data_IF_815744100856
#
_entry.id   IF_815744100856
#
_cell.length_a   1.000
_cell.length_b   1.000
_cell.length_c   1.000
_cell.angle_alpha   90.00
_cell.angle_beta   90.00
_cell.angle_gamma   90.00
#
_symmetry.space_group_name_H-M   'P 1'
#
loop_
_entity.id
_entity.type
_entity.pdbx_description
1 polymer ?
#
# COMPACT_ATOMS: atom_id res chain seq x y z
N UNK A 1 -14.37 5.16 0.07
CA UNK A 1 -14.11 6.15 -0.48
C UNK A 1 -13.11 6.02 -1.61
N UNK A 2 -13.32 6.65 -2.94
CA UNK A 2 -12.51 7.25 -4.19
C UNK A 2 -11.29 7.63 -2.80
N UNK A 3 -9.77 6.42 -3.54
CA UNK A 3 -8.64 6.95 -2.98
C UNK A 3 -8.58 7.81 -3.74
N UNK A 4 -8.46 9.56 -3.46
CA UNK A 4 -7.80 10.77 -3.67
C UNK A 4 -6.49 10.79 -4.04
N UNK A 5 -5.53 11.20 -5.65
CA UNK A 5 -4.25 11.42 -5.73
C UNK A 5 -3.57 12.22 -4.72
N UNK A 6 -4.42 12.88 -3.88
CA UNK A 6 -3.52 13.49 -2.39
C UNK A 6 -2.93 11.97 -1.58
N UNK A 7 -3.68 11.18 -1.84
CA UNK A 7 -3.08 9.73 -1.02
C UNK A 7 -1.42 9.17 -1.45
N UNK A 8 -1.49 9.64 -2.44
CA UNK A 8 0.41 9.50 -3.11
C UNK A 8 1.02 10.15 -2.77
N UNK A 9 1.33 11.04 -1.93
CA UNK A 9 1.57 12.30 -1.34
C UNK A 9 1.68 12.23 0.50
N UNK A 10 0.76 11.27 0.68
CA UNK A 10 0.51 11.37 2.25
C UNK A 10 1.87 10.40 2.46
N UNK A 11 2.57 11.07 4.08
CA UNK A 11 3.61 10.35 4.72
C UNK A 11 3.58 9.13 5.30
N UNK A 12 4.42 8.20 4.70
CA UNK A 12 4.32 6.65 5.37
C UNK A 12 3.56 6.85 6.98
N UNK A 13 3.78 7.80 7.91
CA UNK A 13 3.43 8.19 9.14
C UNK A 13 1.96 8.19 8.82
N UNK A 14 1.01 9.10 7.92
CA UNK A 14 0.20 9.39 8.08
C UNK A 14 -0.74 8.30 7.18
N UNK A 15 -0.12 7.42 6.39
CA UNK A 15 -0.72 6.14 5.95
C UNK A 15 -0.83 5.12 6.86
N UNK A 16 0.02 4.61 7.63
CA UNK A 16 0.09 3.99 8.71
C UNK A 16 -1.25 4.44 9.93
N UNK A 17 -1.41 5.44 10.30
CA UNK A 17 -2.04 6.08 11.19
C UNK A 17 -3.81 5.92 10.19
N UNK A 18 -4.18 6.24 9.04
CA UNK A 18 -5.61 5.80 8.46
C UNK A 18 -5.84 4.31 8.63
N UNK A 19 -4.50 3.94 7.64
CA UNK A 19 -4.81 2.09 8.13
C UNK A 19 -5.34 2.05 9.48
N UNK A 20 -4.38 1.95 10.25
CA UNK A 20 -4.71 1.66 11.73
C UNK A 20 -6.31 2.27 12.20
N UNK A 21 -6.70 3.44 12.02
CA UNK A 21 -7.69 3.96 11.64
C UNK A 21 -8.86 3.34 11.07
N UNK A 22 -8.34 2.15 9.87
CA UNK A 22 -9.38 1.58 9.29
C UNK A 22 -10.35 2.29 8.27
N UNK A 23 -9.54 3.47 8.00
CA UNK A 23 -9.85 4.70 6.85
C UNK A 23 -10.17 3.88 5.46
N UNK A 24 -9.00 3.12 5.35
CA UNK A 24 -9.12 2.27 4.00
C UNK A 24 -8.36 1.02 4.18
N UNK A 25 -7.88 0.10 3.49
CA UNK A 25 -7.21 -1.22 4.05
C UNK A 25 -5.92 -1.55 3.24
N UNK A 26 -5.09 -2.13 3.36
CA UNK A 26 -3.55 -2.44 3.11
C UNK A 26 -3.83 -2.79 1.60
N UNK A 27 -5.20 -3.76 1.48
CA UNK A 27 -5.44 -4.25 0.10
C UNK A 27 -5.78 -2.75 -1.26
N UNK A 28 -6.24 -2.17 -0.47
CA UNK A 28 -7.07 -0.44 -1.26
C UNK A 28 -5.77 0.16 -1.28
N UNK A 29 -5.04 -0.01 -0.31
CA UNK A 29 -3.69 1.18 -0.73
C UNK A 29 -2.65 0.54 -1.73
N UNK A 30 -2.66 -0.64 -1.58
CA UNK A 30 -1.60 -1.53 -2.60
C UNK A 30 -2.40 -1.60 -4.01
N UNK A 31 -3.66 -1.52 -4.17
CA UNK A 31 -3.98 -1.61 -5.22
C UNK A 31 -4.38 -0.46 -5.69
N UNK A 32 -4.22 0.57 -4.79
CA UNK A 32 -3.97 2.31 -5.42
C UNK A 32 -2.80 2.80 -5.77
N UNK A 33 -1.50 2.31 -5.23
CA UNK A 33 -0.17 1.98 -5.24
C UNK A 33 -0.31 1.74 -7.05
N UNK A 34 -0.18 0.19 -6.46
CA UNK A 34 -0.12 -0.56 -8.32
C UNK A 34 -0.73 0.47 -9.54
N UNK A 35 -1.69 0.62 -9.41
CA UNK A 35 -2.70 1.40 -10.46
C UNK A 35 -2.10 2.39 -10.82
N UNK A 36 -1.36 3.25 -9.95
CA UNK A 36 -0.52 4.32 -10.25
C UNK A 36 0.65 4.14 -10.48
N UNK A 37 1.00 3.18 -10.44
CA UNK A 37 2.63 2.21 -11.19
C UNK A 37 2.33 1.91 -12.31
N UNK A 38 1.08 1.17 -12.78
CA UNK A 38 0.78 1.70 -14.29
C UNK A 38 0.52 1.80 -15.31
N UNK A 39 -0.05 3.07 -14.69
CA UNK A 39 -0.29 4.68 -15.06
C UNK A 39 0.98 5.25 -15.82
N UNK A 40 1.60 5.75 -14.75
CA UNK A 40 3.21 6.57 -14.61
C UNK A 40 4.52 5.90 -14.81
N UNK A 41 4.73 4.07 -14.03
CA UNK A 41 6.04 3.77 -14.14
C UNK A 41 6.45 4.23 -15.83
N UNK A 42 5.92 3.09 -16.87
CA UNK A 42 6.47 2.91 -17.65
C UNK A 42 6.88 4.61 -18.05
N UNK A 43 6.85 5.55 -17.80
CA UNK A 43 7.08 7.06 -18.25
C UNK A 43 8.05 7.75 -17.91
N UNK A 44 8.43 6.88 -16.54
CA UNK A 44 9.12 7.14 -15.22
C UNK A 44 10.51 6.14 -15.26
N UNK A 45 10.30 5.22 -15.67
CA UNK A 45 11.50 4.17 -15.71
C UNK A 45 11.07 3.68 -14.18
N UNK A 46 10.37 4.10 -13.79
CA UNK A 46 10.04 3.70 -11.91
C UNK A 46 10.61 2.14 -11.42
N UNK A 47 9.96 1.66 -11.77
CA UNK A 47 10.27 0.26 -11.49
C UNK A 47 10.78 -0.98 -12.45
N UNK A 48 11.99 -1.72 -12.21
CA UNK A 48 12.08 -2.71 -13.11
C UNK A 48 11.43 -3.91 -12.84
N UNK A 49 10.75 -4.56 -11.71
CA UNK A 49 9.84 -5.34 -11.82
C UNK A 49 8.84 -5.52 -10.73
N UNK A 50 7.51 -5.34 -10.79
CA UNK A 50 6.13 -5.29 -10.03
C UNK A 50 6.01 -6.36 -9.90
N UNK A 51 5.93 -6.89 -8.38
CA UNK A 51 5.43 -7.98 -7.77
C UNK A 51 4.24 -7.55 -7.52
N UNK A 52 3.26 -7.46 -8.15
CA UNK A 52 1.95 -7.15 -8.20
C UNK A 52 1.04 -8.82 -7.29
N UNK A 53 1.04 -9.92 -7.49
CA UNK A 53 0.52 -10.81 -6.41
C UNK A 53 1.19 -10.25 -5.56
N UNK A 54 2.38 -10.67 -5.08
CA UNK A 54 2.80 -11.03 -4.13
C UNK A 54 2.69 -9.73 -3.02
N UNK A 55 2.30 -8.32 -3.71
CA UNK A 55 2.11 -7.38 -2.87
C UNK A 55 0.48 -7.64 -2.30
N UNK A 56 -0.03 -8.00 -3.26
CA UNK A 56 -1.94 -8.06 -3.03
C UNK A 56 -2.06 -8.89 -2.00
N UNK A 57 -1.39 -10.67 -1.73
CA UNK A 57 -1.34 -11.39 -1.08
C UNK A 57 -0.83 -11.32 0.52
N UNK A 58 -0.06 -10.11 0.54
CA UNK A 58 1.12 -9.68 1.75
C UNK A 58 -0.33 -8.26 2.13
N UNK A 59 -0.39 -7.30 1.58
CA UNK A 59 -1.63 -6.86 2.46
C UNK A 59 -2.70 -7.35 3.17
N UNK A 60 -3.29 -8.87 1.88
CA UNK A 60 -4.79 -9.07 2.28
C UNK A 60 -4.54 -9.93 3.63
N UNK A 61 -3.04 -10.37 3.89
CA UNK A 61 -2.43 -11.27 5.26
C UNK A 61 -2.75 -9.52 6.20
N UNK A 62 -1.50 -8.71 6.14
CA UNK A 62 -1.75 -7.75 6.82
C UNK A 62 -3.32 -7.14 7.48
N UNK A 63 -4.55 -7.39 6.57
CA UNK A 63 -5.56 -6.79 6.65
C UNK A 63 -5.98 -7.55 7.90
N UNK A 64 -6.42 -8.50 7.66
CA UNK A 64 -6.40 -9.83 8.26
C UNK A 64 -6.22 -9.95 9.68
N UNK A 65 -4.53 -9.70 9.93
CA UNK A 65 -4.06 -9.29 11.23
C UNK A 65 -4.25 -8.32 12.03
N UNK A 66 -4.62 -7.35 11.07
CA UNK A 66 -5.17 -5.61 11.58
C UNK A 66 -6.48 -6.17 12.23
N UNK A 67 -7.57 -6.85 11.29
CA UNK A 67 -8.91 -7.38 12.22
C UNK A 67 -8.84 -8.11 13.22
N UNK A 68 -7.77 -9.09 13.11
CA UNK A 68 -7.67 -9.72 14.18
C UNK A 68 -6.78 -9.04 15.55
N UNK A 69 -6.58 -7.96 15.37
CA UNK A 69 -5.89 -7.11 16.78
C UNK A 69 -4.35 -7.33 17.01
N UNK A 70 -3.88 -8.50 15.66
CA UNK A 70 -2.13 -8.50 15.53
C UNK A 70 -1.67 -7.20 14.71
N UNK A 71 -1.57 -5.77 15.23
CA UNK A 71 -0.45 -4.91 14.96
C UNK A 71 0.87 -5.42 14.95
N UNK A 72 1.72 -5.05 13.64
CA UNK A 72 2.78 -5.15 14.22
C UNK A 72 3.80 -3.75 14.28
N UNK A 73 2.92 -2.60 14.10
CA UNK A 73 3.38 -1.83 14.09
C UNK A 73 3.31 -0.69 12.87
N UNK A 74 4.22 0.67 13.22
CA UNK A 74 3.84 1.82 12.25
C UNK A 74 4.02 1.26 10.72
N UNK A 75 5.02 0.00 10.30
CA UNK A 75 4.84 -0.21 8.74
C UNK A 75 3.64 -1.70 8.14
N UNK A 76 2.93 -1.65 9.03
CA UNK A 76 1.96 -2.82 8.92
C UNK A 76 1.12 -2.79 8.19
N UNK A 77 1.13 -3.11 7.06
CA UNK A 77 0.13 -3.08 5.32
C UNK A 77 0.53 -1.90 4.82
N UNK A 78 1.88 -1.41 4.86
CA UNK A 78 2.23 -0.22 3.93
C UNK A 78 2.75 -0.75 2.60
N UNK A 79 2.86 -0.59 1.39
CA UNK A 79 3.33 -0.81 0.46
C UNK A 79 4.57 -0.45 0.78
N UNK A 80 5.73 -1.26 0.16
CA UNK A 80 6.91 -0.30 -0.68
C UNK A 80 8.17 -0.74 -1.98
N UNK A 81 8.30 -0.25 -2.22
CA UNK A 81 9.49 -0.55 -3.54
C UNK A 81 10.97 -0.68 -2.79
N UNK A 82 11.63 -2.34 -2.95
CA UNK A 82 12.76 -2.46 -2.68
C UNK A 82 13.93 -1.94 -3.94
N UNK A 83 14.74 -1.36 -3.59
CA UNK A 83 16.21 -1.34 -4.62
C UNK A 83 16.83 -3.48 -4.94
N UNK A 84 17.06 -3.48 -6.45
CA UNK A 84 17.82 -4.56 -6.76
C UNK A 84 19.17 -3.94 -6.56
#
# INVERSE_FOLDING_TARGET
MPVSDSLAFATVAELGRRLWSREFTSVELTRFFLERLERLGPKLNAVVTVTRERALTEAQQADTELCSGRYRGPLHGIPYGAKD
#
